data_IF_463430947790
#
_entry.id   IF_463430947790
#
_cell.length_a   1.000
_cell.length_b   1.000
_cell.length_c   1.000
_cell.angle_alpha   90.00
_cell.angle_beta   90.00
_cell.angle_gamma   90.00
#
_symmetry.space_group_name_H-M   'P 1'
#
loop_
_entity.id
_entity.type
_entity.pdbx_description
1 polymer ?
#
# COMPACT_ATOMS: atom_id res chain seq x y z
N UNK A 1 10.21 16.90 -9.46
CA UNK A 1 10.05 15.41 -9.97
C UNK A 1 10.02 14.50 -8.56
N UNK A 2 9.10 13.71 -9.15
CA UNK A 2 8.60 12.48 -7.80
C UNK A 2 9.39 11.40 -8.17
N UNK A 3 10.13 10.70 -7.07
CA UNK A 3 11.12 9.58 -7.15
C UNK A 3 10.15 8.24 -8.18
N UNK A 4 9.00 8.37 -7.36
CA UNK A 4 7.97 7.42 -7.99
C UNK A 4 7.53 7.27 -9.19
N UNK A 5 7.98 8.54 -10.31
CA UNK A 5 7.42 8.40 -11.34
C UNK A 5 8.43 8.35 -12.79
N UNK A 6 9.76 7.74 -11.41
CA UNK A 6 11.15 7.38 -12.51
C UNK A 6 11.39 5.89 -12.12
N UNK A 7 10.37 4.86 -11.13
CA UNK A 7 10.95 3.62 -11.16
C UNK A 7 10.21 2.54 -12.25
N UNK A 8 10.87 1.76 -12.81
CA UNK A 8 10.80 0.93 -13.62
C UNK A 8 9.70 -0.38 -12.99
N UNK A 9 8.44 -0.03 -13.04
CA UNK A 9 7.52 -1.10 -12.14
C UNK A 9 7.28 -2.17 -12.85
N UNK A 10 7.98 -3.60 -12.83
CA UNK A 10 7.18 -4.60 -13.30
C UNK A 10 6.08 -5.51 -12.44
N UNK A 11 5.40 -6.37 -13.30
CA UNK A 11 4.41 -7.21 -12.96
C UNK A 11 5.23 -8.31 -11.82
N UNK A 12 4.54 -8.65 -11.11
CA UNK A 12 4.62 -9.60 -9.24
C UNK A 12 5.64 -9.23 -8.68
N UNK A 13 5.92 -7.70 -8.63
CA UNK A 13 7.01 -7.45 -8.02
C UNK A 13 6.45 -6.94 -6.63
N UNK A 14 7.10 -6.26 -5.08
CA UNK A 14 6.87 -5.93 -4.30
C UNK A 14 7.61 -4.29 -4.23
N UNK A 15 6.99 -3.32 -4.11
CA UNK A 15 7.61 -2.01 -4.01
C UNK A 15 7.66 -1.49 -2.79
N UNK A 16 9.18 -1.38 -2.05
CA UNK A 16 8.92 -0.58 -0.58
C UNK A 16 9.21 0.55 -0.51
N UNK A 17 8.46 1.62 0.05
CA UNK A 17 8.41 2.93 0.35
C UNK A 17 8.45 3.24 1.87
N UNK A 18 8.70 4.76 2.20
CA UNK A 18 8.94 5.57 3.26
C UNK A 18 7.29 6.37 3.41
N UNK A 19 7.05 6.97 4.57
CA UNK A 19 5.85 7.59 5.06
C UNK A 19 5.80 8.59 4.13
N UNK A 20 6.77 9.26 3.10
CA UNK A 20 6.59 10.56 2.40
C UNK A 20 6.21 10.18 0.74
N UNK A 21 6.16 9.46 0.70
CA UNK A 21 5.57 8.15 -0.76
C UNK A 21 3.81 7.94 -0.58
N UNK A 22 3.45 8.21 0.38
CA UNK A 22 2.01 8.09 0.26
C UNK A 22 1.08 8.80 -0.72
N UNK A 23 0.71 8.43 -2.26
CA UNK A 23 -0.03 8.65 -2.80
C UNK A 23 -0.87 8.06 -3.80
N UNK A 24 -2.31 7.42 -3.33
CA UNK A 24 -3.14 6.97 -3.56
C UNK A 24 -3.23 6.57 -5.08
N UNK A 25 -2.77 7.59 -5.78
CA UNK A 25 -3.04 7.32 -7.29
C UNK A 25 -1.84 6.91 -7.77
N UNK A 26 -0.63 6.96 -7.07
CA UNK A 26 0.44 6.41 -7.84
C UNK A 26 0.41 4.99 -7.34
N UNK A 27 0.10 4.92 -6.02
CA UNK A 27 0.29 2.92 -5.23
C UNK A 27 -1.24 2.42 -5.92
N UNK A 28 -2.14 2.90 -6.67
CA UNK A 28 -3.61 2.54 -7.43
C UNK A 28 -2.91 1.58 -8.29
N UNK A 29 -1.32 2.43 -9.35
CA UNK A 29 -1.15 1.96 -10.57
C UNK A 29 -0.27 0.55 -10.51
N UNK A 30 0.75 0.64 -9.16
CA UNK A 30 1.32 -0.77 -9.16
C UNK A 30 0.16 -1.82 -9.21
N UNK A 31 -1.10 -1.88 -7.96
CA UNK A 31 -2.32 -2.87 -7.95
C UNK A 31 -2.63 -2.81 -9.09
N UNK A 32 -2.58 -1.81 -10.51
CA UNK A 32 -3.01 -2.50 -12.00
C UNK A 32 -2.20 -2.87 -12.81
N UNK A 33 -1.13 -3.05 -12.20
CA UNK A 33 0.09 -3.88 -12.89
C UNK A 33 0.08 -5.19 -12.34
N UNK A 34 -0.58 -5.24 -11.59
CA UNK A 34 -0.79 -6.84 -10.72
C UNK A 34 0.35 -6.77 -9.82
N UNK A 35 0.82 -5.92 -9.11
CA UNK A 35 2.09 -6.08 -7.94
C UNK A 35 1.61 -5.29 -7.30
N UNK A 36 2.68 -5.31 -5.64
CA UNK A 36 1.86 -4.92 -4.42
C UNK A 36 3.57 -4.00 -3.95
N UNK A 37 2.63 -3.19 -2.99
CA UNK A 37 3.37 -1.88 -2.32
C UNK A 37 3.04 -2.27 -0.74
N UNK A 38 4.33 -1.57 -0.31
CA UNK A 38 4.14 -1.54 1.15
C UNK A 38 4.78 0.13 1.43
N UNK A 39 4.22 0.23 2.18
CA UNK A 39 4.55 1.49 2.58
C UNK A 39 4.91 1.72 4.45
N UNK A 40 5.61 2.11 4.69
CA UNK A 40 5.23 2.67 5.95
C UNK A 40 4.46 3.49 6.26
N UNK A 41 3.91 3.00 7.47
CA UNK A 41 2.42 3.60 8.07
C UNK A 41 2.67 4.92 8.27
N UNK A 42 2.13 6.37 8.56
CA UNK A 42 1.76 7.16 9.08
C UNK A 42 1.06 7.21 10.05
N UNK A 43 1.36 7.72 11.32
CA UNK A 43 0.32 8.02 12.41
C UNK A 43 -1.55 8.66 12.06
N UNK A 44 -1.24 9.72 10.88
CA UNK A 44 -2.42 10.13 10.33
C UNK A 44 -2.90 9.86 9.29
N UNK A 45 -2.65 8.69 8.88
CA UNK A 45 -3.34 8.43 7.63
C UNK A 45 -5.01 8.33 7.47
N UNK A 46 -5.63 9.01 6.55
CA UNK A 46 -6.58 8.99 6.49
C UNK A 46 -7.43 8.04 5.15
N UNK A 47 -8.30 7.16 5.52
CA UNK A 47 -9.08 6.01 4.89
C UNK A 47 -10.81 6.00 5.70
N UNK A 48 -11.44 5.28 5.23
CA UNK A 48 -12.53 4.72 5.49
C UNK A 48 -12.44 3.56 5.56
N UNK A 49 -12.31 2.61 6.64
CA UNK A 49 -12.03 1.49 6.58
C UNK A 49 -13.59 0.31 6.03
N UNK A 50 -13.73 0.04 5.12
CA UNK A 50 -15.12 -0.84 4.69
C UNK A 50 -15.39 -2.36 5.05
N UNK A 51 -14.27 -3.16 4.77
CA UNK A 51 -14.26 -4.23 5.49
C UNK A 51 -12.89 -4.61 6.43
N UNK A 52 -13.33 -5.97 7.23
CA UNK A 52 -12.14 -6.21 8.06
C UNK A 52 -12.34 -7.86 7.83
N UNK A 53 -11.27 -8.16 7.34
CA UNK A 53 -11.03 -10.15 7.68
C UNK A 53 -10.38 -10.32 8.63
N UNK A 54 -10.58 -11.59 8.46
CA UNK A 54 -9.71 -11.97 9.85
C UNK A 54 -8.35 -12.60 9.55
N UNK A 55 -7.39 -11.87 10.71
CA UNK A 55 -6.26 -12.48 10.88
C UNK A 55 -5.34 -13.49 11.55
N UNK A 56 -4.65 -13.99 11.09
CA UNK A 56 -4.04 -15.15 11.83
C UNK A 56 -2.94 -14.35 12.66
N UNK A 57 -3.28 -13.92 13.74
CA UNK A 57 -2.08 -13.31 14.79
C UNK A 57 -1.00 -13.62 15.15
N UNK A 58 -0.69 -15.52 14.86
CA UNK A 58 0.66 -15.84 14.95
C UNK A 58 1.41 -15.24 13.88
N UNK A 59 1.09 -15.02 12.64
CA UNK A 59 1.97 -14.22 11.62
C UNK A 59 2.85 -12.58 12.11
N UNK A 60 2.34 -12.07 13.25
CA UNK A 60 2.43 -10.67 13.18
C UNK A 60 1.59 -9.56 12.46
N UNK A 61 0.34 -10.22 11.64
CA UNK A 61 -0.57 -9.16 10.83
C UNK A 61 -1.40 -8.84 11.99
N UNK A 62 -1.38 -7.34 12.20
CA UNK A 62 -2.46 -6.80 13.37
C UNK A 62 -3.68 -6.67 12.29
N UNK A 63 -4.14 -6.31 11.26
CA UNK A 63 -5.16 -5.68 10.34
C UNK A 63 -5.15 -6.37 9.10
N UNK A 64 -6.19 -6.90 8.33
CA UNK A 64 -6.74 -6.78 7.09
C UNK A 64 -7.63 -6.50 7.02
N UNK A 65 -7.90 -5.43 5.89
CA UNK A 65 -8.77 -4.16 5.58
C UNK A 65 -8.44 -3.98 4.39
N UNK A 66 -10.03 -3.65 3.54
CA UNK A 66 -10.47 -2.93 2.76
C UNK A 66 -10.76 -0.88 2.60
N UNK A 67 -10.18 -0.67 2.47
CA UNK A 67 -10.25 1.23 2.51
C UNK A 67 -10.56 1.32 1.30
N UNK A 68 -11.30 2.38 1.61
CA UNK A 68 -11.91 3.50 0.69
C UNK A 68 -10.91 4.94 1.46
N UNK A 69 -10.36 5.45 -0.34
CA UNK A 69 -9.32 6.69 0.58
C UNK A 69 -9.71 7.75 -0.01
#
# INVERSE_FOLDING_TARGET
MNAMDVIPYQVDAFYVFDRGCIDYTRLYRITKLESSFIVWARKDLKFEAMTHNPVDETTGVVADQTALS
#
